data_IF_891800278580
#
_entry.id   IF_891800278580
#
_cell.length_a   1.000
_cell.length_b   1.000
_cell.length_c   1.000
_cell.angle_alpha   90.00
_cell.angle_beta   90.00
_cell.angle_gamma   90.00
#
_symmetry.space_group_name_H-M   'P 1'
#
loop_
_entity.id
_entity.type
_entity.pdbx_description
1 polymer ?
#
# COMPACT_ATOMS: atom_id res chain seq x y z
N UNK A 1 -23.60 18.66 11.49
CA UNK A 1 -23.47 17.24 11.94
C UNK A 1 -22.53 16.62 10.71
N UNK A 2 -21.61 16.29 10.91
CA UNK A 2 -20.56 15.82 10.37
C UNK A 2 -20.99 14.17 9.86
N UNK A 3 -20.71 14.02 8.42
CA UNK A 3 -21.21 13.19 7.82
C UNK A 3 -19.73 11.85 8.23
N UNK A 4 -19.89 10.98 8.70
CA UNK A 4 -19.11 9.84 9.66
C UNK A 4 -18.54 9.00 7.91
N UNK A 5 -17.43 9.99 7.77
CA UNK A 5 -16.94 9.29 6.33
C UNK A 5 -16.15 7.62 6.69
N UNK A 6 -16.84 6.42 5.51
CA UNK A 6 -16.55 5.46 5.94
C UNK A 6 -15.66 5.05 4.63
N UNK A 7 -15.11 3.32 4.75
CA UNK A 7 -14.10 3.36 3.79
C UNK A 7 -14.52 3.30 2.33
N UNK A 8 -15.65 3.16 2.03
CA UNK A 8 -15.82 3.22 0.66
C UNK A 8 -15.90 4.89 0.20
N UNK A 9 -16.33 5.96 1.03
CA UNK A 9 -15.84 7.01 0.75
C UNK A 9 -14.49 7.61 0.60
N UNK A 10 -14.03 7.25 1.57
CA UNK A 10 -12.18 7.16 1.24
C UNK A 10 -11.54 6.57 0.11
N UNK A 11 -11.91 5.65 -0.64
CA UNK A 11 -11.93 4.68 -1.62
C UNK A 11 -12.26 5.33 -2.79
N UNK A 12 -13.38 5.97 -3.02
CA UNK A 12 -14.04 6.70 -4.06
C UNK A 12 -13.53 8.15 -4.11
N UNK A 13 -13.21 8.70 -2.93
CA UNK A 13 -12.02 10.01 -3.01
C UNK A 13 -10.30 9.60 -3.83
N UNK A 14 -10.36 8.77 -2.75
CA UNK A 14 -8.84 8.10 -3.63
C UNK A 14 -9.06 8.18 -5.01
N UNK A 15 -9.92 7.12 -5.84
CA UNK A 15 -9.85 7.06 -6.65
C UNK A 15 -10.50 8.19 -7.53
N UNK A 16 -10.63 9.21 -7.41
CA UNK A 16 -11.40 10.43 -8.16
C UNK A 16 -9.82 11.32 -8.04
N UNK A 17 -9.17 11.50 -7.09
CA UNK A 17 -8.14 12.10 -6.90
C UNK A 17 -6.46 11.58 -7.79
N UNK A 18 -6.68 10.53 -7.65
CA UNK A 18 -5.68 9.54 -8.21
C UNK A 18 -6.07 10.01 -10.09
N UNK A 19 -7.18 9.77 -10.12
CA UNK A 19 -7.54 10.02 -11.59
C UNK A 19 -7.51 11.64 -12.09
N UNK A 20 -7.27 12.43 -11.20
CA UNK A 20 -6.90 13.63 -11.01
C UNK A 20 -5.91 14.25 -11.21
N UNK A 21 -4.54 13.28 -10.62
CA UNK A 21 -3.16 13.32 -10.54
C UNK A 21 -3.26 14.71 -9.23
N UNK A 22 -3.86 14.43 -8.26
CA UNK A 22 -3.93 15.23 -6.95
C UNK A 22 -3.58 14.61 -5.94
N UNK A 23 -2.15 14.83 -6.30
CA UNK A 23 -1.18 13.63 -5.42
C UNK A 23 -1.04 14.22 -3.97
N UNK A 24 -1.35 15.68 -3.58
CA UNK A 24 -1.07 15.95 -3.04
C UNK A 24 -2.48 15.96 -1.58
N UNK A 25 -3.67 16.58 -2.18
CA UNK A 25 -4.83 15.87 -1.66
C UNK A 25 -4.81 13.99 -1.14
N UNK A 26 -4.45 13.42 -2.60
CA UNK A 26 -4.48 11.80 -1.92
C UNK A 26 -3.32 11.73 -0.72
N UNK A 27 -2.28 12.23 -0.96
CA UNK A 27 -1.91 11.68 0.27
C UNK A 27 -2.21 12.08 1.97
N UNK A 28 -3.22 13.63 1.38
CA UNK A 28 -3.68 14.27 2.79
C UNK A 28 -4.54 13.71 3.04
N UNK A 29 -5.09 12.74 2.46
CA UNK A 29 -6.53 11.74 2.76
C UNK A 29 -6.11 10.33 3.63
N UNK A 30 -4.44 10.20 3.61
CA UNK A 30 -3.95 9.36 4.85
C UNK A 30 -4.68 9.54 5.64
N UNK A 31 -4.02 11.05 6.34
CA UNK A 31 -4.26 11.58 7.46
C UNK A 31 -5.52 11.54 8.23
N UNK A 32 -6.55 11.81 7.22
CA UNK A 32 -8.26 11.48 7.44
C UNK A 32 -8.52 9.93 7.48
N UNK A 33 -7.93 9.07 7.08
CA UNK A 33 -8.49 8.21 7.17
C UNK A 33 -7.89 7.58 8.33
N UNK A 34 -6.80 8.05 8.75
CA UNK A 34 -6.04 7.64 10.16
C UNK A 34 -7.04 7.99 11.45
N UNK A 35 -7.36 9.35 11.02
CA UNK A 35 -7.99 10.07 12.08
C UNK A 35 -9.36 9.59 12.31
N UNK A 36 -10.24 9.17 11.47
CA UNK A 36 -11.61 8.68 11.42
C UNK A 36 -12.06 7.42 12.45
N UNK A 37 -10.56 6.54 12.66
CA UNK A 37 -10.42 5.39 13.29
C UNK A 37 -11.43 5.03 12.56
N UNK A 38 -11.79 4.59 11.36
CA UNK A 38 -12.87 3.58 10.89
C UNK A 38 -12.16 2.42 10.68
N UNK A 39 -13.10 1.41 10.95
CA UNK A 39 -12.58 -0.06 11.04
C UNK A 39 -12.67 -0.19 9.32
N UNK A 40 -12.01 -1.03 9.15
CA UNK A 40 -11.58 -1.07 7.49
C UNK A 40 -11.30 -3.05 7.41
N UNK A 41 -12.25 -3.04 5.80
CA UNK A 41 -12.11 -4.46 5.65
C UNK A 41 -10.73 -4.78 4.60
N UNK A 42 -10.20 -5.42 4.47
CA UNK A 42 -8.93 -5.96 4.06
C UNK A 42 -8.64 -5.36 2.14
N UNK A 43 -9.71 -5.83 1.58
CA UNK A 43 -9.87 -5.28 0.43
C UNK A 43 -10.39 -3.98 0.14
N UNK A 44 -10.67 -3.45 1.22
CA UNK A 44 -11.37 -1.36 0.68
C UNK A 44 -9.71 -1.11 1.07
N UNK A 45 -8.85 -1.45 1.99
CA UNK A 45 -7.56 -1.28 2.56
C UNK A 45 -6.61 -1.18 1.16
N UNK A 46 -7.10 -2.68 0.29
CA UNK A 46 -5.98 -2.98 -0.33
C UNK A 46 -6.03 -2.16 -1.73
N UNK A 47 -7.10 -1.54 -1.95
CA UNK A 47 -7.51 -0.47 -3.23
C UNK A 47 -7.31 0.54 -2.47
N UNK A 48 -7.22 0.91 -1.70
CA UNK A 48 -6.43 2.11 -1.08
C UNK A 48 -4.81 2.41 -1.10
N UNK A 49 -4.40 1.07 -1.01
CA UNK A 49 -3.03 1.10 -1.10
C UNK A 49 -2.71 0.90 -2.57
N UNK A 50 -3.16 0.34 -3.39
CA UNK A 50 -3.12 0.34 -5.03
C UNK A 50 -3.12 1.95 -5.27
N UNK A 51 -4.45 2.37 -5.30
CA UNK A 51 -4.49 4.34 -5.07
C UNK A 51 -2.94 5.05 -4.91
N UNK A 52 -2.38 4.41 -3.83
CA UNK A 52 -1.36 5.42 -3.39
C UNK A 52 -0.45 4.55 -4.10
N UNK A 53 -0.24 3.40 -4.69
CA UNK A 53 0.58 3.07 -5.26
C UNK A 53 1.13 3.40 -6.72
N UNK A 54 -0.59 3.71 -7.36
CA UNK A 54 -0.50 4.12 -8.73
C UNK A 54 0.12 5.59 -8.86
N UNK A 55 -0.08 6.75 -7.62
CA UNK A 55 0.10 7.65 -7.37
C UNK A 55 1.87 8.16 -7.57
N UNK A 56 2.56 6.85 -7.51
CA UNK A 56 3.96 6.68 -6.55
C UNK A 56 4.43 7.39 -5.22
N UNK A 57 3.18 7.32 -4.66
CA UNK A 57 2.99 7.19 -2.73
C UNK A 57 3.38 6.47 -1.99
N UNK A 58 4.62 5.72 -2.18
CA UNK A 58 4.74 4.39 -1.70
C UNK A 58 5.25 4.28 -0.47
N UNK A 59 5.58 5.21 0.22
CA UNK A 59 6.05 5.33 1.52
C UNK A 59 4.33 5.81 2.57
N UNK A 60 3.90 6.72 1.59
CA UNK A 60 2.34 6.30 2.47
C UNK A 60 1.34 5.34 2.24
N UNK A 61 1.93 4.51 1.33
CA UNK A 61 0.71 3.05 1.32
C UNK A 61 1.67 2.65 2.65
N UNK A 62 3.06 2.40 2.75
CA UNK A 62 3.53 1.57 3.37
C UNK A 62 2.87 1.85 4.92
N UNK A 63 2.99 3.68 5.56
CA UNK A 63 2.55 3.93 6.24
C UNK A 63 1.23 3.71 6.92
N UNK A 64 0.22 3.56 5.84
CA UNK A 64 -1.09 3.39 5.95
C UNK A 64 -1.77 2.09 6.39
N UNK A 65 -0.62 1.44 6.11
CA UNK A 65 -0.55 -0.36 6.28
C UNK A 65 -0.49 -0.25 7.30
N UNK A 66 0.75 -0.30 8.01
CA UNK A 66 1.39 0.07 9.52
C UNK A 66 0.60 0.55 10.37
N UNK A 67 0.32 1.12 9.64
CA UNK A 67 -0.68 2.14 11.44
C UNK A 67 -1.97 1.62 11.07
N UNK A 68 -2.54 1.44 10.41
CA UNK A 68 -3.75 0.40 10.11
C UNK A 68 -4.30 -0.60 10.97
N UNK A 69 -2.87 -1.64 10.50
CA UNK A 69 -2.90 -2.66 11.23
C UNK A 69 -2.49 -2.51 13.28
N UNK A 70 -1.38 -1.23 13.36
CA UNK A 70 -0.74 -0.74 14.93
C UNK A 70 -2.42 -0.60 15.21
N UNK A 71 -3.12 0.42 15.04
CA UNK A 71 -4.12 0.87 15.67
C UNK A 71 -5.55 -0.37 15.90
N UNK A 72 -4.97 -1.88 15.09
CA UNK A 72 -6.09 -2.16 14.97
C UNK A 72 -7.59 -2.13 14.61
N UNK A 73 -7.31 -1.38 13.38
CA UNK A 73 -8.44 -0.98 12.08
C UNK A 73 -8.54 -1.95 11.07
N UNK A 74 -7.55 -2.95 11.17
CA UNK A 74 -7.51 -3.68 10.00
C UNK A 74 -6.99 -4.98 10.24
N UNK A 75 -7.08 -6.08 9.60
CA UNK A 75 -6.51 -7.33 9.62
C UNK A 75 -6.04 -7.66 8.59
N UNK A 76 -5.22 -7.03 8.01
CA UNK A 76 -4.24 -7.51 6.84
C UNK A 76 -4.51 -9.06 6.37
N UNK A 77 -4.41 -9.09 4.97
CA UNK A 77 -4.43 -10.58 4.81
C UNK A 77 -3.48 -10.62 3.05
N UNK A 78 -3.24 -11.76 2.99
CA UNK A 78 -2.46 -12.19 1.62
C UNK A 78 -2.39 -11.29 0.68
N UNK A 79 -3.85 -10.70 0.51
CA UNK A 79 -3.96 -9.65 -0.48
C UNK A 79 -3.99 -8.61 -0.35
N UNK A 80 -4.05 -7.93 0.75
CA UNK A 80 -3.79 -6.66 1.35
C UNK A 80 -2.02 -6.62 1.31
N UNK A 81 -1.65 -7.71 1.38
CA UNK A 81 0.09 -7.56 1.43
C UNK A 81 0.53 -7.51 -0.41
N UNK A 82 -0.13 -8.21 -1.28
CA UNK A 82 0.20 -8.20 -2.38
C UNK A 82 0.15 -6.91 -3.06
N UNK A 83 -1.15 -6.32 -2.93
CA UNK A 83 -1.27 -4.78 -3.22
C UNK A 83 0.14 -4.09 -2.70
N UNK A 84 0.77 -3.80 -1.33
CA UNK A 84 1.51 -3.30 -0.77
C UNK A 84 2.96 -3.55 -1.94
N UNK A 85 3.05 -4.96 -2.06
CA UNK A 85 4.56 -5.32 -2.59
C UNK A 85 4.09 -5.09 -4.04
N UNK A 86 2.83 -5.13 -5.15
CA UNK A 86 2.72 -4.02 -6.35
C UNK A 86 2.93 -2.66 -6.05
N UNK A 87 2.44 -2.17 -5.17
CA UNK A 87 3.00 -0.59 -4.83
C UNK A 87 4.44 -0.28 -4.99
N UNK A 88 5.01 -0.80 -3.77
CA UNK A 88 6.57 -1.07 -3.76
C UNK A 88 6.87 -1.40 -5.07
N UNK A 89 6.89 -2.21 -6.15
CA UNK A 89 7.37 -2.50 -7.27
C UNK A 89 7.26 -1.65 -8.41
N UNK A 90 6.55 -0.86 -8.16
CA UNK A 90 6.13 0.25 -9.55
C UNK A 90 6.72 1.39 -8.98
N UNK A 91 7.44 1.87 -8.16
CA UNK A 91 8.42 2.49 -7.30
C UNK A 91 9.42 2.58 -8.21
N UNK A 92 10.11 4.17 -8.82
CA UNK A 92 11.41 4.34 -8.83
C UNK A 92 12.45 4.34 -8.01
N UNK A 93 12.22 3.68 -6.93
CA UNK A 93 13.05 4.01 -6.02
C UNK A 93 12.60 2.50 -4.53
N UNK A 94 12.46 1.53 -5.63
CA UNK A 94 11.89 0.13 -5.04
C UNK A 94 13.13 0.22 -4.02
N UNK A 95 13.08 0.09 -2.80
CA UNK A 95 13.59 -0.70 -1.89
C UNK A 95 13.46 -2.37 -1.51
N UNK A 96 15.05 -3.28 -1.55
CA UNK A 96 15.11 -4.48 -2.04
C UNK A 96 14.69 -4.71 0.05
N UNK A 97 15.36 -3.88 0.58
CA UNK A 97 14.60 -4.08 2.30
C UNK A 97 13.78 -3.90 2.62
N UNK A 98 12.50 -2.98 1.83
CA UNK A 98 11.45 -2.84 2.03
C UNK A 98 10.45 -4.07 1.86
N UNK A 99 11.03 -4.63 0.82
CA UNK A 99 10.46 -5.32 0.33
C UNK A 99 11.00 -7.08 0.75
N UNK A 100 11.83 -7.26 1.45
CA UNK A 100 12.29 -8.38 1.91
C UNK A 100 11.49 -8.14 3.70
N UNK A 101 11.82 -7.14 4.19
CA UNK A 101 10.67 -6.82 5.17
C UNK A 101 9.31 -7.50 4.94
N UNK A 102 8.81 -6.49 4.44
CA UNK A 102 7.47 -6.87 3.98
C UNK A 102 7.32 -8.18 3.60
N UNK A 103 7.49 -9.32 3.10
CA UNK A 103 7.77 -10.70 2.63
C UNK A 103 7.84 -11.73 4.06
N UNK A 104 8.75 -11.20 5.10
CA UNK A 104 9.23 -11.60 6.55
C UNK A 104 7.89 -12.05 7.27
N UNK A 105 7.42 -10.54 7.32
CA UNK A 105 6.20 -10.21 8.08
C UNK A 105 5.14 -11.05 7.67
N UNK A 106 4.77 -11.06 5.83
CA UNK A 106 3.54 -12.19 5.89
C UNK A 106 4.05 -13.54 5.79
N UNK A 107 5.18 -14.06 6.12
CA UNK A 107 5.57 -15.30 6.46
C UNK A 107 5.37 -15.51 7.66
N UNK A 108 5.83 -14.50 8.85
CA UNK A 108 5.31 -14.38 10.32
C UNK A 108 3.65 -14.68 10.23
N UNK A 109 2.96 -14.19 9.90
CA UNK A 109 1.67 -13.91 9.87
C UNK A 109 0.81 -15.26 9.34
N UNK A 110 1.71 -16.04 8.86
CA UNK A 110 1.40 -17.58 8.02
C UNK A 110 0.95 -17.50 7.06
N UNK A 111 1.06 -16.69 5.96
CA UNK A 111 0.74 -16.10 4.56
C UNK A 111 1.70 -16.45 4.05
N UNK A 112 1.54 -17.78 3.06
CA UNK A 112 1.96 -18.28 2.08
C UNK A 112 2.40 -17.45 0.91
N UNK A 113 3.52 -17.60 0.02
CA UNK A 113 4.04 -16.62 -1.12
C UNK A 113 2.57 -17.08 -2.62
N UNK A 114 2.32 -16.28 -2.86
CA UNK A 114 1.82 -16.74 -4.12
C UNK A 114 2.23 -15.81 -5.23
N UNK A 115 1.78 -16.53 -6.56
CA UNK A 115 2.29 -15.61 -8.16
C UNK A 115 2.26 -14.13 -8.16
N UNK A 116 1.04 -13.73 -7.36
CA UNK A 116 0.79 -12.39 -6.85
C UNK A 116 2.02 -11.57 -6.06
N UNK A 117 2.36 -12.63 -5.19
CA UNK A 117 3.69 -12.00 -4.32
C UNK A 117 4.99 -11.99 -4.56
N UNK A 118 4.82 -13.41 -6.02
CA UNK A 118 6.72 -13.43 -6.77
C UNK A 118 6.74 -12.42 -7.66
N UNK A 119 6.00 -12.06 -8.24
CA UNK A 119 6.09 -11.16 -9.87
C UNK A 119 6.49 -9.87 -9.03
N UNK A 120 6.09 -8.97 -8.11
CA UNK A 120 6.50 -7.79 -8.24
C UNK A 120 7.44 -7.68 -6.90
N UNK A 121 8.12 -9.15 -6.56
CA UNK A 121 9.44 -8.99 -6.13
C UNK A 121 10.59 -9.48 -6.43
N UNK A 122 10.08 -10.48 -7.69
CA UNK A 122 11.11 -10.19 -8.79
C UNK A 122 11.58 -9.03 -9.82
N UNK A 123 10.50 -8.27 -10.52
CA UNK A 123 10.56 -6.94 -10.34
C UNK A 123 11.06 -6.08 -9.64
N UNK A 124 11.57 -5.77 -8.38
CA UNK A 124 12.39 -4.77 -7.51
C UNK A 124 13.57 -5.91 -7.46
N UNK A 125 14.13 -7.02 -7.50
CA UNK A 125 15.21 -7.55 -7.74
C UNK A 125 15.94 -6.91 -8.89
N UNK A 126 15.07 -6.83 -10.04
CA UNK A 126 15.72 -6.64 -11.65
C UNK A 126 15.92 -5.35 -11.49
N UNK A 127 15.16 -4.47 -11.32
CA UNK A 127 15.31 -3.05 -11.23
C UNK A 127 16.70 -2.59 -10.10
N UNK A 128 16.73 -3.47 -8.92
CA UNK A 128 18.15 -2.90 -8.44
C UNK A 128 19.40 -3.34 -9.09
N UNK A 129 19.14 -4.81 -9.80
CA UNK A 129 20.60 -5.48 -10.45
C UNK A 129 21.06 -4.02 -11.53
N UNK A 130 19.91 -3.64 -12.13
CA UNK A 130 20.01 -2.70 -13.46
C UNK A 130 20.86 -1.35 -12.87
N UNK A 131 19.60 -0.77 -11.78
CA UNK A 131 21.08 0.37 -11.29
C UNK A 131 22.19 0.45 -10.70
N UNK A 132 22.64 -0.90 -9.93
CA UNK A 132 24.27 -1.03 -9.69
C UNK A 132 24.82 -1.42 -10.89
N UNK A 133 24.24 -1.97 -11.96
CA UNK A 133 25.30 -1.94 -13.35
C UNK A 133 25.64 -0.73 -13.83
N UNK A 134 24.69 0.26 -14.05
CA UNK A 134 24.73 1.38 -14.73
C UNK A 134 25.41 2.25 -13.40
N UNK A 135 26.37 2.50 -12.91
CA UNK A 135 27.44 3.13 -12.06
C UNK A 135 28.52 2.51 -12.30
#
# INVERSE_FOLDING_TARGET
>A
EGFRNDMYTYNAMASVLLRARQNASLKALVGDVLSSRCLMSPGALGFFIRCLGNAGLVEEASSVFDRVREMGLCVPNAYTYNCLLEAISKSNSSSVDLVESKLKEMRDCGFEFDKYTLTPVLQVYCNTRKSDRAL
#
